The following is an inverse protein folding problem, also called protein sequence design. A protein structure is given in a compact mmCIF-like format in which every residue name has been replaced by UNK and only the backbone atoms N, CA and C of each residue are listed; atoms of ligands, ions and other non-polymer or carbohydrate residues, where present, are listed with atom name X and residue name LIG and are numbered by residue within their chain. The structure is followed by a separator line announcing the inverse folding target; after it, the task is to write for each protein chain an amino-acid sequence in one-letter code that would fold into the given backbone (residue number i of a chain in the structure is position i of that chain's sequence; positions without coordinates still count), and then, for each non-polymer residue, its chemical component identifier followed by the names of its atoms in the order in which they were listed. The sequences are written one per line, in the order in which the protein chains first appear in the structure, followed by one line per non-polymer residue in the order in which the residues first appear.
data_IF_648337759375
#
_entry.id   IF_648337759375
#
_cell.length_a   1.000
_cell.length_b   1.000
_cell.length_c   1.000
_cell.angle_alpha   90.00
_cell.angle_beta   90.00
_cell.angle_gamma   90.00
#
_symmetry.space_group_name_H-M   'P 1'
#
loop_
_entity.id
_entity.type
_entity.pdbx_description
1 polymer ?
#
# COMPACT_ATOMS: atom_id res chain seq x y z
N UNK A 1 -37.83 -9.63 -14.37
CA UNK A 1 -37.20 -9.10 -14.41
C UNK A 1 -36.38 -8.86 -14.56
N UNK A 2 -36.10 -8.44 -14.55
CA UNK A 2 -35.50 -8.26 -14.56
C UNK A 2 -35.03 -7.52 -14.52
N UNK A 3 -34.71 -7.39 -14.43
CA UNK A 3 -33.99 -6.60 -14.04
C UNK A 3 -33.13 -5.97 -14.06
N UNK A 4 -34.24 -6.08 -13.93
CA UNK A 4 -33.80 -5.27 -13.40
C UNK A 4 -31.84 -5.62 -13.55
N UNK A 5 -31.51 -6.51 -13.89
CA UNK A 5 -30.58 -6.82 -14.83
C UNK A 5 -29.35 -5.32 -15.22
N UNK A 6 -30.22 -4.63 -16.06
CA UNK A 6 -30.04 -3.31 -16.53
C UNK A 6 -29.11 -2.16 -15.36
N UNK A 7 -29.48 -2.37 -14.14
CA UNK A 7 -29.69 -1.74 -12.81
C UNK A 7 -27.96 -2.33 -12.26
N UNK A 8 -27.99 -3.86 -12.65
CA UNK A 8 -26.58 -3.99 -12.35
C UNK A 8 -25.56 -3.74 -13.29
N UNK A 9 -25.82 -3.81 -14.68
CA UNK A 9 -24.74 -2.85 -15.83
C UNK A 9 -24.82 -2.28 -16.33
N UNK A 10 -25.30 -1.05 -15.53
CA UNK A 10 -24.95 0.53 -15.74
C UNK A 10 -23.66 0.39 -16.07
N UNK A 11 -23.23 1.20 -16.82
CA UNK A 11 -21.66 1.76 -16.87
C UNK A 11 -21.48 2.41 -15.52
N UNK A 12 -20.61 2.04 -14.84
CA UNK A 12 -20.09 2.67 -13.41
C UNK A 12 -18.69 2.96 -14.04
N UNK A 13 -18.71 4.39 -12.97
CA UNK A 13 -17.15 5.08 -13.21
C UNK A 13 -16.38 3.62 -12.69
N UNK A 14 -15.27 3.19 -13.82
CA UNK A 14 -14.21 2.53 -13.35
C UNK A 14 -13.45 3.08 -12.21
N UNK A 15 -13.65 2.12 -11.17
CA UNK A 15 -12.94 2.24 -10.02
C UNK A 15 -11.15 2.25 -10.35
N UNK A 16 -10.18 3.46 -10.71
CA UNK A 16 -9.20 3.45 -10.59
C UNK A 16 -8.47 2.96 -9.90
N UNK A 17 -8.61 3.42 -8.42
CA UNK A 17 -7.89 3.05 -7.44
C UNK A 17 -7.71 1.85 -7.03
N UNK A 18 -9.23 0.81 -7.19
CA UNK A 18 -9.04 -0.57 -7.07
C UNK A 18 -7.76 -1.07 -8.31
N UNK A 19 -8.10 -0.50 -9.74
CA UNK A 19 -7.28 -1.39 -10.68
C UNK A 19 -5.87 -0.70 -10.14
N UNK A 20 -5.68 0.27 -10.15
CA UNK A 20 -4.31 0.48 -9.01
C UNK A 20 -3.61 -0.47 -8.46
N UNK A 21 -4.49 -0.85 -7.09
CA UNK A 21 -3.90 -1.41 -6.22
C UNK A 21 -4.00 -3.54 -6.91
N UNK A 22 -4.77 -3.67 -7.92
CA UNK A 22 -4.49 -4.75 -8.63
C UNK A 22 -3.17 -4.86 -9.71
N UNK A 23 -2.96 -3.84 -10.03
CA UNK A 23 -2.11 -3.49 -11.21
C UNK A 23 -0.88 -3.65 -9.77
N UNK A 24 -0.36 -2.96 -8.73
CA UNK A 24 0.57 -3.27 -7.63
C UNK A 24 0.80 -5.13 -7.64
N UNK A 25 -0.62 -6.05 -7.74
CA UNK A 25 -0.20 -7.60 -7.44
C UNK A 25 -0.47 -8.26 -8.30
N UNK A 26 -0.39 -7.78 -9.70
CA UNK A 26 0.23 -8.20 -10.83
C UNK A 26 1.95 -7.96 -11.15
N UNK A 27 2.22 -6.62 -10.73
CA UNK A 27 3.90 -6.17 -10.99
C UNK A 27 4.46 -7.03 -9.85
N UNK A 28 4.11 -7.83 -8.57
CA UNK A 28 4.50 -8.53 -7.58
C UNK A 28 4.49 -10.09 -7.95
N UNK A 29 3.02 -10.45 -9.00
CA UNK A 29 3.38 -11.54 -9.15
C UNK A 29 4.46 -12.11 -10.55
N UNK A 30 4.39 -11.12 -11.31
CA UNK A 30 5.67 -10.67 -12.43
C UNK A 30 6.87 -11.14 -12.16
N UNK A 31 6.66 -9.91 -10.66
CA UNK A 31 8.65 -10.12 -10.35
C UNK A 31 8.61 -11.83 -9.85
N UNK A 32 7.84 -12.33 -8.90
CA UNK A 32 7.66 -13.76 -8.56
C UNK A 32 8.15 -14.58 -9.82
N UNK A 33 7.36 -14.07 -10.86
CA UNK A 33 7.75 -15.21 -11.92
C UNK A 33 9.08 -15.23 -12.41
N UNK A 34 9.84 -14.17 -12.11
CA UNK A 34 11.34 -13.67 -12.81
C UNK A 34 12.04 -14.24 -11.37
N UNK A 35 11.27 -14.92 -10.30
CA UNK A 35 12.62 -14.84 -8.94
C UNK A 35 13.28 -14.41 -8.39
N UNK A 36 12.80 -13.16 -8.25
CA UNK A 36 12.80 -11.83 -7.42
C UNK A 36 12.76 -11.75 -6.57
N UNK A 37 11.52 -12.35 -6.27
CA UNK A 37 11.13 -12.35 -4.64
C UNK A 37 9.92 -13.77 -4.69
N UNK A 38 9.25 -13.30 -3.84
CA UNK A 38 8.12 -14.55 -3.58
C UNK A 38 6.77 -13.87 -2.64
N UNK A 39 5.61 -13.93 -3.48
CA UNK A 39 4.51 -12.90 -2.77
C UNK A 39 4.03 -13.78 -1.96
N UNK A 40 3.96 -13.53 -0.63
CA UNK A 40 4.05 -14.69 0.48
C UNK A 40 2.52 -14.35 1.13
N UNK A 41 2.24 -13.29 0.99
CA UNK A 41 0.26 -13.10 1.38
C UNK A 41 0.44 -11.31 0.56
N UNK A 42 -1.08 -11.13 0.49
CA UNK A 42 -1.34 -10.22 -0.10
C UNK A 42 -2.73 -9.99 -0.20
N UNK A 43 -2.99 -9.33 0.84
CA UNK A 43 -4.86 -8.71 1.38
C UNK A 43 -5.08 -7.67 1.23
N UNK A 44 -6.37 -7.85 0.17
CA UNK A 44 -6.58 -6.39 0.40
C UNK A 44 -8.12 -5.37 1.39
N UNK A 45 -8.54 -4.64 1.32
CA UNK A 45 -9.49 -4.39 1.89
C UNK A 45 -10.85 -4.76 1.24
N UNK A 46 -11.55 -4.96 2.50
CA UNK A 46 -11.48 -4.92 4.20
C UNK A 46 -10.41 -5.48 4.88
N UNK A 47 -10.04 -6.53 4.38
CA UNK A 47 -9.40 -7.48 5.13
C UNK A 47 -8.42 -7.26 5.92
N UNK A 48 -7.63 -6.33 5.08
CA UNK A 48 -6.06 -5.91 5.68
C UNK A 48 -6.32 -4.66 6.24
N UNK A 49 -7.03 -4.40 6.72
CA UNK A 49 -7.36 -2.97 8.17
C UNK A 49 -7.45 -3.84 9.35
N UNK A 50 -6.95 -3.16 10.17
CA UNK A 50 -5.72 -3.29 11.34
C UNK A 50 -6.02 -2.04 12.44
N UNK A 51 -6.61 -2.29 13.47
CA UNK A 51 -6.87 -1.69 15.10
C UNK A 51 -5.69 -1.34 15.54
N UNK A 52 -5.09 -0.59 15.48
CA UNK A 52 -3.34 -0.67 16.72
C UNK A 52 -4.06 0.45 17.98
N UNK A 53 -4.54 0.01 19.31
CA UNK A 53 -5.00 0.42 19.85
C UNK A 53 -6.12 1.21 19.54
N UNK A 54 -6.10 2.58 19.84
CA UNK A 54 -7.64 3.63 19.32
C UNK A 54 -7.27 4.01 17.90
N UNK A 55 -6.46 3.81 17.22
CA UNK A 55 -6.22 3.54 15.85
C UNK A 55 -6.20 2.68 15.07
N UNK A 56 -7.16 3.20 13.53
CA UNK A 56 -7.91 2.29 12.87
C UNK A 56 -6.28 2.54 11.93
N UNK A 57 -5.98 1.79 11.13
CA UNK A 57 -5.25 1.81 9.57
C UNK A 57 -5.97 1.08 8.86
N UNK A 58 -6.14 1.52 8.16
CA UNK A 58 -6.56 1.43 6.54
C UNK A 58 -6.30 1.35 4.83
N UNK A 59 -5.51 0.45 5.52
CA UNK A 59 -4.18 0.78 4.07
C UNK A 59 -4.95 0.03 2.72
N UNK A 60 -4.09 0.20 1.31
CA UNK A 60 -4.91 0.01 0.33
C UNK A 60 -4.87 -1.88 0.39
N UNK A 61 -3.45 -2.24 1.26
CA UNK A 61 -3.42 -3.92 1.73
C UNK A 61 -2.69 -4.04 2.04
N UNK A 62 -2.13 -4.96 2.68
CA UNK A 62 -1.04 -5.85 3.17
C UNK A 62 -0.69 -6.65 2.32
N UNK A 63 1.01 -6.28 2.55
CA UNK A 63 1.62 -7.47 1.60
C UNK A 63 2.53 -7.78 2.75
N UNK A 64 3.04 -9.25 2.34
CA UNK A 64 4.42 -10.19 2.88
C UNK A 64 4.97 -10.26 1.45
N UNK A 65 6.44 -10.25 1.49
CA UNK A 65 7.15 -10.59 0.46
C UNK A 65 8.55 -10.66 0.64
N UNK A 66 9.00 -11.95 0.15
CA UNK A 66 10.29 -12.93 0.60
C UNK A 66 11.54 -12.74 -0.45
N UNK A 67 12.69 -12.28 0.10
CA UNK A 67 13.83 -12.32 -0.78
C UNK A 67 14.65 -14.00 -0.90
N UNK A 68 14.19 -14.77 -1.39
CA UNK A 68 14.84 -16.28 -1.37
C UNK A 68 16.55 -16.19 -1.52
N UNK A 69 17.30 -14.99 -1.81
CA UNK A 69 18.74 -14.80 -2.47
C UNK A 69 18.73 -14.39 -0.57
N UNK A 70 18.21 -13.57 -0.35
CA UNK A 70 19.07 -12.87 1.08
C UNK A 70 18.40 -13.69 2.22
N UNK A 71 16.88 -14.89 2.23
CA UNK A 71 16.17 -15.42 3.09
C UNK A 71 15.91 -14.02 4.47
N UNK A 72 15.40 -13.41 3.44
CA UNK A 72 14.80 -12.38 4.34
C UNK A 72 13.18 -12.23 4.07
N UNK A 73 12.61 -11.94 4.93
CA UNK A 73 10.81 -11.93 4.70
C UNK A 73 10.43 -10.20 5.23
N UNK A 74 9.57 -9.51 4.38
CA UNK A 74 9.28 -7.90 5.14
C UNK A 74 7.78 -8.14 4.59
N UNK A 75 7.38 -6.80 5.50
CA UNK A 75 5.84 -7.04 5.46
C UNK A 75 5.97 -5.37 4.61
N UNK A 76 4.52 -4.80 4.49
CA UNK A 76 4.21 -3.63 4.10
C UNK A 76 2.48 -3.44 4.09
N UNK A 77 2.57 -2.10 4.68
CA UNK A 77 1.30 -1.73 4.50
C UNK A 77 1.39 -1.05 3.04
N UNK A 78 0.23 -1.27 2.53
CA UNK A 78 0.34 -0.62 0.94
C UNK A 78 -0.47 0.58 0.96
N UNK A 79 0.18 1.65 0.33
CA UNK A 79 -0.64 3.04 0.14
C UNK A 79 -0.61 3.21 -1.44
N UNK A 80 -1.29 3.05 -2.35
CA UNK A 80 -1.36 3.27 -3.64
C UNK A 80 -1.83 4.78 -3.80
N UNK A 81 -1.05 5.41 -4.40
CA UNK A 81 -1.67 6.86 -4.45
C UNK A 81 -1.48 7.12 -6.07
N UNK A 82 -2.15 8.22 -6.69
CA UNK A 82 -2.79 8.41 -7.68
C UNK A 82 -1.87 9.46 -8.29
N UNK A 83 -1.76 10.49 -7.35
CA UNK A 83 -1.10 11.76 -7.24
C UNK A 83 -2.41 12.67 -7.49
N UNK A 84 -3.49 12.14 -6.86
CA UNK A 84 -4.85 13.34 -6.69
C UNK A 84 -5.63 13.33 -5.39
N UNK A 85 -4.78 12.91 -4.32
CA UNK A 85 -4.78 13.20 -2.59
C UNK A 85 -4.17 14.09 -2.62
N UNK A 86 -4.93 15.07 -1.55
CA UNK A 86 -4.66 16.69 -1.29
C UNK A 86 -3.29 15.90 -0.14
N UNK A 87 -2.42 17.23 0.17
CA UNK A 87 -1.21 17.30 0.94
C UNK A 87 -2.12 17.18 2.59
N UNK A 88 -3.06 17.79 2.78
CA UNK A 88 -3.74 17.74 4.05
C UNK A 88 -4.24 16.19 4.24
N UNK A 89 -4.57 15.69 3.29
CA UNK A 89 -5.23 13.92 3.45
C UNK A 89 -3.97 13.43 3.64
N UNK A 90 -2.71 13.32 3.00
CA UNK A 90 -1.64 12.36 2.98
C UNK A 90 -1.00 12.35 4.23
N UNK A 91 -1.04 14.09 4.72
CA UNK A 91 -0.21 14.42 6.09
C UNK A 91 -1.60 13.84 7.47
N UNK A 92 -2.57 13.38 7.09
CA UNK A 92 -3.43 13.04 8.01
C UNK A 92 -2.81 11.20 8.22
N UNK A 93 -2.77 10.57 6.96
CA UNK A 93 -2.42 9.40 6.40
C UNK A 93 -1.21 8.88 7.20
N UNK A 94 -0.03 9.80 6.87
CA UNK A 94 1.23 9.69 7.86
C UNK A 94 1.58 9.75 9.02
N UNK A 95 0.74 10.64 9.95
CA UNK A 95 -0.08 10.79 11.06
C UNK A 95 -0.29 9.77 11.77
N UNK A 96 -1.66 8.91 11.10
CA UNK A 96 -2.07 7.74 11.79
C UNK A 96 -1.33 6.75 11.63
N UNK A 97 -0.24 6.00 10.89
CA UNK A 97 0.50 5.59 10.66
C UNK A 97 1.70 5.23 12.11
N UNK A 98 1.96 6.93 12.22
CA UNK A 98 3.16 7.24 13.17
C UNK A 98 2.28 6.80 14.45
N UNK A 99 1.24 6.96 15.04
CA UNK A 99 0.55 6.74 16.13
C UNK A 99 0.55 5.48 16.05
N UNK A 100 0.71 4.69 15.63
CA UNK A 100 -0.13 3.20 15.25
C UNK A 100 1.33 2.95 16.15
N UNK A 101 2.19 3.24 14.89
CA UNK A 101 3.56 2.79 15.53
C UNK A 101 4.28 2.97 16.84
N UNK A 102 3.73 4.46 17.52
CA UNK A 102 3.89 4.20 18.83
C UNK A 102 2.95 3.41 19.46
N UNK A 103 1.80 2.77 19.20
CA UNK A 103 1.07 2.26 19.97
C UNK A 103 1.87 0.82 19.86
N UNK A 104 2.55 0.21 18.81
CA UNK A 104 2.41 -1.05 18.34
C UNK A 104 3.34 -1.75 19.67
N UNK A 105 2.84 -2.96 19.79
CA UNK A 105 3.23 -3.94 21.12
C UNK A 105 4.12 -4.97 20.78
N UNK A 106 4.22 -5.09 19.39
CA UNK A 106 5.07 -5.95 19.22
C UNK A 106 6.44 -5.84 18.79
N UNK A 107 7.36 -7.01 18.34
CA UNK A 107 8.83 -6.23 17.67
C UNK A 107 9.23 -5.62 16.44
N UNK A 108 8.34 -5.95 15.84
CA UNK A 108 8.08 -5.61 14.05
C UNK A 108 7.21 -5.13 13.59
N UNK A 109 6.97 -4.14 13.08
CA UNK A 109 6.17 -2.80 12.86
C UNK A 109 5.80 -2.65 11.11
N UNK A 110 4.83 -3.33 10.30
CA UNK A 110 5.53 -3.63 8.98
C UNK A 110 5.76 -1.65 8.42
N UNK A 111 6.59 -1.79 6.97
CA UNK A 111 6.60 -0.69 6.80
C UNK A 111 5.24 -0.10 5.93
N UNK A 112 5.12 1.01 5.82
CA UNK A 112 4.29 1.80 4.89
C UNK A 112 4.67 2.24 3.33
N UNK A 113 4.24 1.40 2.54
CA UNK A 113 5.33 1.55 1.40
C UNK A 113 4.26 2.11 0.63
N UNK A 114 4.51 3.47 -0.04
CA UNK A 114 3.94 4.21 -0.93
C UNK A 114 4.14 3.95 -2.27
N UNK A 115 3.29 3.46 -3.05
CA UNK A 115 3.40 3.57 -4.78
C UNK A 115 2.81 4.78 -5.14
N UNK A 116 3.56 5.55 -5.72
CA UNK A 116 3.51 6.67 -6.78
C UNK A 116 3.41 6.82 -8.18
N UNK A 117 2.75 7.77 -9.25
CA UNK A 117 2.91 7.67 -10.35
C UNK A 117 4.16 8.02 -11.02
N UNK A 118 4.85 8.95 -9.88
CA UNK A 118 6.05 9.75 -10.37
C UNK A 118 7.15 10.28 -9.37
N UNK A 119 8.10 10.92 -10.02
CA UNK A 119 9.56 11.49 -8.98
C UNK A 119 8.89 12.61 -8.47
N UNK A 120 7.90 13.17 -8.98
CA UNK A 120 7.54 14.81 -8.50
C UNK A 120 6.36 14.41 -7.10
N UNK A 121 6.19 13.26 -7.11
CA UNK A 121 4.95 12.82 -6.65
C UNK A 121 5.81 11.97 -5.07
N UNK A 122 6.51 11.33 -5.80
CA UNK A 122 6.93 10.83 -4.46
C UNK A 122 7.93 11.82 -3.76
N UNK A 123 8.90 12.58 -4.33
CA UNK A 123 9.11 14.07 -3.52
C UNK A 123 7.96 14.88 -2.75
N UNK A 124 7.08 14.56 -2.93
CA UNK A 124 5.87 15.54 -2.27
C UNK A 124 5.83 14.43 -1.04
N UNK A 125 5.35 13.25 -1.16
CA UNK A 125 5.25 11.93 0.22
C UNK A 125 6.67 11.93 1.24
N UNK A 126 7.61 12.06 0.33
CA UNK A 126 8.63 11.75 1.52
C UNK A 126 9.07 13.30 2.54
N UNK A 127 8.55 14.58 1.51
CA UNK A 127 8.35 15.84 2.79
C UNK A 127 7.50 15.50 3.82
N UNK A 128 6.32 14.80 3.14
CA UNK A 128 5.13 15.09 4.25
C UNK A 128 5.05 14.04 5.48
N UNK A 129 6.19 12.81 4.79
CA UNK A 129 6.30 11.85 5.81
C UNK A 129 7.16 12.07 6.59
N UNK A 130 8.27 13.39 6.81
CA UNK A 130 9.54 13.90 7.65
C UNK A 130 9.08 13.45 8.87
N UNK A 131 9.86 13.66 10.09
CA UNK A 131 9.47 13.89 11.43
C UNK A 131 9.30 12.48 12.30
N UNK A 132 8.83 11.37 11.72
CA UNK A 132 8.51 9.50 12.37
C UNK A 132 9.60 9.09 12.36
N UNK A 133 9.08 8.01 12.13
CA UNK A 133 10.45 7.14 12.45
C UNK A 133 11.07 6.64 11.31
N UNK A 134 12.54 7.17 10.97
CA UNK A 134 13.02 7.31 9.58
C UNK A 134 13.13 6.08 8.75
N UNK A 135 12.91 5.13 9.39
CA UNK A 135 12.64 3.36 8.04
C UNK A 135 10.81 3.20 8.13
N UNK A 136 10.27 3.71 8.63
CA UNK A 136 8.63 3.56 9.16
C UNK A 136 8.20 3.90 7.34
N UNK A 137 8.43 4.62 6.77
CA UNK A 137 7.95 4.99 5.27
C UNK A 137 8.65 4.52 4.09
N UNK A 138 8.67 4.06 3.07
CA UNK A 138 9.10 3.90 1.71
C UNK A 138 8.33 4.29 0.62
N UNK A 139 8.54 4.94 0.07
CA UNK A 139 8.09 5.63 -1.30
C UNK A 139 9.01 5.07 -2.87
N UNK A 140 7.66 4.15 -3.71
CA UNK A 140 8.22 3.88 -4.77
C UNK A 140 7.80 4.56 -5.93
N UNK A 141 8.41 4.47 -7.03
CA UNK A 141 7.51 4.66 -8.31
C UNK A 141 7.06 3.95 -9.20
N UNK A 142 5.73 3.57 -9.77
CA UNK A 142 5.32 2.62 -10.15
C UNK A 142 6.31 1.34 -11.11
N UNK A 143 7.16 2.22 -11.96
CA UNK A 143 8.16 1.79 -12.49
C UNK A 143 9.16 0.95 -11.94
N UNK A 144 9.48 1.28 -10.67
CA UNK A 144 10.31 0.51 -10.05
C UNK A 144 10.09 -0.21 -8.86
N UNK A 145 9.04 -0.62 -8.43
CA UNK A 145 8.14 -1.51 -7.51
C UNK A 145 8.96 -3.01 -7.13
N UNK A 146 10.24 -2.87 -6.84
CA UNK A 146 10.61 -4.09 -6.49
C UNK A 146 11.07 -3.57 -4.72
N UNK A 147 10.35 -5.11 -3.97
CA UNK A 147 10.00 -4.93 -2.42
C UNK A 147 11.85 -5.23 -2.18
N UNK A 148 12.07 -5.84 -2.95
CA UNK A 148 13.28 -6.48 -2.30
C UNK A 148 14.97 -6.26 -2.69
#
# INVERSE_FOLDING_TARGET
MLDKPGAYWAPRAVNLHTLAVADCYTWLKQAEHRDELEVIQFTTEPECHQSVGSVLLTPDAYVEAGNRAEQVKRAYWLEVDRGTEHVGTLKEKCSRYQDAYRLWQDTYFPQVLFVVPDEQRAELIRKVARGGAETLFEVRTCGNLMLC
#
